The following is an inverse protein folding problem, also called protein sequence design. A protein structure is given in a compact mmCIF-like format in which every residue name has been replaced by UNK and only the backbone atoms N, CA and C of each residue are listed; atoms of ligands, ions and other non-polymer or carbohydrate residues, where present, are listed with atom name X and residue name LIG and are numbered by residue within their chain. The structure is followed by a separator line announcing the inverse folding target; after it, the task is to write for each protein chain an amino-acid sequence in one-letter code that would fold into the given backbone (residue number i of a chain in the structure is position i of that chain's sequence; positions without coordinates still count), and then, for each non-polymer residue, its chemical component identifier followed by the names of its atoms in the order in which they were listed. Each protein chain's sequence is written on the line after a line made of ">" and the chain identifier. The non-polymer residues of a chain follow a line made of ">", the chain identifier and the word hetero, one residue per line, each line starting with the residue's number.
data_IF_582066828017
#
_entry.id   IF_582066828017
#
_cell.length_a   1.000
_cell.length_b   1.000
_cell.length_c   1.000
_cell.angle_alpha   90.00
_cell.angle_beta   90.00
_cell.angle_gamma   90.00
#
_symmetry.space_group_name_H-M   'P 1'
#
loop_
_entity.id
_entity.type
_entity.pdbx_description
1 polymer ?
#
# COMPACT_ATOMS: atom_id res chain seq x y z
N UNK A 1 7.04 -14.75 -21.40
CA UNK A 1 6.53 -13.25 -20.53
C UNK A 1 7.29 -12.16 -20.56
N UNK A 2 7.47 -10.94 -20.97
CA UNK A 2 8.48 -9.98 -21.43
C UNK A 2 8.72 -9.23 -19.64
N UNK A 3 10.15 -9.07 -18.76
CA UNK A 3 10.24 -8.76 -17.76
C UNK A 3 8.95 -7.11 -17.26
N UNK A 4 9.06 -6.32 -18.33
CA UNK A 4 7.78 -5.22 -18.45
C UNK A 4 6.29 -6.10 -18.06
N UNK A 5 5.94 -7.11 -18.55
CA UNK A 5 4.69 -8.07 -17.60
C UNK A 5 4.72 -8.37 -16.53
N UNK A 6 5.89 -8.97 -16.51
CA UNK A 6 5.99 -9.44 -14.67
C UNK A 6 5.89 -7.85 -13.99
N UNK A 7 6.67 -7.18 -14.48
CA UNK A 7 6.89 -5.73 -13.58
C UNK A 7 5.43 -5.20 -13.17
N UNK A 8 4.63 -5.66 -14.36
CA UNK A 8 3.53 -4.58 -14.23
C UNK A 8 2.40 -5.46 -13.55
N UNK A 9 2.57 -6.86 -13.49
CA UNK A 9 1.89 -7.63 -12.44
C UNK A 9 1.88 -7.76 -10.77
N UNK A 10 3.80 -7.23 -10.64
CA UNK A 10 4.01 -6.89 -9.27
C UNK A 10 3.29 -5.71 -8.69
N UNK A 11 3.35 -4.87 -9.74
CA UNK A 11 3.04 -3.56 -9.30
C UNK A 11 1.79 -3.64 -8.89
N UNK A 12 0.55 -4.39 -9.37
CA UNK A 12 -0.78 -4.89 -9.62
C UNK A 12 -1.01 -5.14 -8.21
N UNK A 13 -0.06 -6.34 -7.92
CA UNK A 13 -0.17 -7.34 -6.62
C UNK A 13 0.13 -6.62 -5.31
N UNK A 14 1.05 -5.68 -5.49
CA UNK A 14 1.67 -5.24 -4.53
C UNK A 14 0.38 -3.73 -3.96
N UNK A 15 -0.19 -2.81 -5.18
CA UNK A 15 -1.73 -2.62 -4.95
C UNK A 15 -2.58 -3.26 -3.92
N UNK A 16 -2.37 -4.37 -4.68
CA UNK A 16 -3.80 -5.56 -4.19
C UNK A 16 -3.79 -5.71 -2.42
N UNK A 17 -2.28 -5.85 -2.35
CA UNK A 17 -1.79 -6.40 -0.26
C UNK A 17 -1.99 -4.67 0.46
N UNK A 18 -1.40 -3.48 -0.73
CA UNK A 18 -2.12 -1.92 0.19
C UNK A 18 -3.50 -2.19 0.15
N UNK A 19 -4.20 -2.58 -0.27
CA UNK A 19 -5.66 -2.46 0.21
C UNK A 19 -6.37 -3.44 0.84
N UNK A 20 -5.93 -4.45 1.08
CA UNK A 20 -5.97 -5.56 2.17
C UNK A 20 -5.64 -5.32 3.39
N UNK A 21 -4.60 -4.82 3.19
CA UNK A 21 -3.67 -4.36 4.60
C UNK A 21 -4.60 -3.14 5.14
N UNK A 22 -5.11 -2.05 4.50
CA UNK A 22 -5.99 -1.18 4.78
C UNK A 22 -7.54 -1.63 5.41
N UNK A 23 -7.76 -2.55 4.34
CA UNK A 23 -9.65 -2.91 5.32
C UNK A 23 -9.24 -4.19 6.54
N UNK A 24 -8.35 -4.58 6.11
CA UNK A 24 -7.81 -5.48 7.30
C UNK A 24 -7.21 -5.00 8.47
N UNK A 25 -7.35 -3.54 8.52
CA UNK A 25 -6.88 -2.65 10.20
C UNK A 25 -7.96 -2.41 9.86
N UNK A 26 -9.02 -1.58 9.28
CA UNK A 26 -9.97 -0.81 9.45
C UNK A 26 -11.34 -1.71 10.25
N UNK A 27 -11.13 -3.28 9.64
CA UNK A 27 -12.17 -4.31 10.52
C UNK A 27 -11.70 -4.89 11.70
N UNK A 28 -10.66 -4.66 12.09
CA UNK A 28 -10.27 -5.03 13.45
C UNK A 28 -10.97 -4.26 14.43
N UNK A 29 -11.66 -3.33 14.49
CA UNK A 29 -12.80 -2.33 15.33
C UNK A 29 -14.22 -3.45 15.09
N UNK A 30 -14.31 -4.08 14.42
CA UNK A 30 -15.94 -4.66 13.83
C UNK A 30 -15.79 -6.21 14.17
N UNK A 31 -14.42 -6.54 14.37
CA UNK A 31 -14.13 -8.47 14.58
C UNK A 31 -14.04 -8.25 15.92
N UNK A 32 -13.56 -7.31 16.47
CA UNK A 32 -13.32 -7.39 17.96
C UNK A 32 -14.58 -7.12 18.56
N UNK A 33 -15.14 -7.74 19.40
CA UNK A 33 -16.42 -7.64 20.20
C UNK A 33 -16.40 -6.22 21.12
N UNK A 34 -17.74 -5.70 20.84
CA UNK A 34 -17.87 -4.34 21.82
C UNK A 34 -17.23 -4.18 23.00
N UNK A 35 -16.82 -5.48 23.39
CA UNK A 35 -16.56 -5.31 24.97
C UNK A 35 -15.16 -5.66 25.36
N UNK A 36 -14.44 -5.82 24.17
CA UNK A 36 -13.07 -5.97 23.71
C UNK A 36 -12.02 -4.05 23.81
N UNK A 37 -13.06 -3.56 23.77
CA UNK A 37 -12.65 -1.92 23.77
C UNK A 37 -13.10 -1.33 25.18
N UNK A 38 -14.09 -1.79 26.26
CA UNK A 38 -14.33 -1.27 27.73
C UNK A 38 -13.53 -1.64 28.54
N UNK A 39 -13.64 -0.48 29.64
CA UNK A 39 -12.91 -0.57 30.46
C UNK A 39 -11.53 -0.22 30.47
N UNK A 40 -10.99 -0.08 31.98
CA UNK A 40 -9.57 0.53 32.36
C UNK A 40 -8.18 -0.12 31.48
N UNK A 41 -8.71 -1.41 31.57
CA UNK A 41 -7.62 -2.61 30.84
C UNK A 41 -7.25 -2.26 29.16
N UNK A 42 -8.69 -1.82 28.86
CA UNK A 42 -8.71 -1.81 27.37
C UNK A 42 -8.22 -0.27 26.73
N UNK A 43 -8.43 0.57 27.72
CA UNK A 43 -7.52 1.83 27.58
C UNK A 43 -6.14 2.32 26.66
N UNK A 44 -5.47 0.97 27.79
CA UNK A 44 -3.80 1.13 27.26
C UNK A 44 -3.69 0.56 25.38
N UNK A 45 -5.26 -1.12 25.32
CA UNK A 45 -4.97 -0.92 24.04
C UNK A 45 -5.39 -0.48 23.26
N UNK A 46 -6.65 0.57 22.97
CA UNK A 46 -6.84 1.22 22.46
C UNK A 46 -5.62 2.76 21.74
N UNK A 47 -5.39 2.87 22.86
CA UNK A 47 -4.10 3.88 23.03
C UNK A 47 -2.62 2.69 21.44
N UNK A 48 -2.13 2.22 22.38
CA UNK A 48 -1.22 1.36 21.52
C UNK A 48 -1.90 1.21 19.80
N UNK A 49 -3.43 0.10 20.18
CA UNK A 49 -3.54 -0.28 18.57
C UNK A 49 -4.19 1.16 17.66
N UNK A 50 -4.17 2.49 17.87
CA UNK A 50 -4.75 3.45 17.05
C UNK A 50 -3.36 3.60 16.86
N UNK A 51 -2.15 4.18 17.60
CA UNK A 51 -0.69 4.12 17.04
C UNK A 51 -0.49 3.29 16.13
N UNK A 52 -0.33 1.82 16.43
CA UNK A 52 -0.14 0.90 15.05
C UNK A 52 -1.01 1.30 14.21
N UNK A 53 -1.97 1.23 14.03
CA UNK A 53 -3.12 1.75 13.20
C UNK A 53 -2.82 2.64 12.03
N UNK A 54 -2.11 3.93 12.63
CA UNK A 54 -1.58 4.67 12.04
C UNK A 54 -0.06 4.25 11.66
N UNK A 55 0.50 4.13 12.40
CA UNK A 55 1.79 3.47 11.63
C UNK A 55 1.75 2.69 10.47
N UNK A 56 0.60 1.60 10.24
CA UNK A 56 0.64 0.51 9.36
C UNK A 56 -0.29 1.64 7.83
N UNK A 57 -1.10 2.46 8.13
CA UNK A 57 -1.45 3.01 7.29
C UNK A 57 -0.39 4.26 6.61
N UNK A 58 0.53 4.92 6.97
CA UNK A 58 1.32 5.85 6.91
C UNK A 58 2.72 4.94 5.94
N UNK A 59 2.47 3.35 6.42
CA UNK A 59 3.74 3.10 5.39
C UNK A 59 2.85 2.60 4.27
N UNK A 60 1.74 1.84 4.59
CA UNK A 60 0.88 1.89 3.26
C UNK A 60 0.74 3.24 2.34
N UNK A 61 0.84 4.30 3.16
CA UNK A 61 0.50 5.66 1.88
C UNK A 61 2.00 5.91 1.49
N UNK A 62 3.45 5.87 2.09
CA UNK A 62 4.42 5.39 1.71
C UNK A 62 4.76 4.43 0.55
N UNK A 63 4.38 3.41 0.49
CA UNK A 63 4.15 2.20 -0.45
C UNK A 63 3.56 2.39 -2.36
N UNK A 64 2.40 3.09 -1.65
CA UNK A 64 1.67 3.73 -2.85
C UNK A 64 2.59 4.79 -3.65
N UNK A 65 3.18 5.61 -2.74
CA UNK A 65 3.60 6.82 -3.22
C UNK A 65 5.09 6.44 -3.61
N UNK A 66 5.73 4.96 -3.42
CA UNK A 66 6.68 4.57 -3.80
C UNK A 66 6.70 4.18 -5.36
N UNK A 67 5.94 3.19 -4.90
CA UNK A 67 5.04 2.47 -6.70
C UNK A 67 4.75 3.66 -7.45
N UNK A 68 4.03 4.50 -7.27
CA UNK A 68 3.89 5.54 -8.22
C UNK A 68 4.90 6.15 -8.79
N UNK A 69 6.03 6.79 -7.98
CA UNK A 69 7.02 7.20 -8.51
C UNK A 69 7.55 6.29 -9.47
N UNK A 70 8.13 5.07 -9.15
CA UNK A 70 8.78 3.79 -10.09
C UNK A 70 7.89 3.43 -11.23
N UNK A 71 6.46 3.57 -11.43
CA UNK A 71 5.27 3.62 -12.61
C UNK A 71 5.57 4.98 -13.29
N UNK A 72 6.12 5.99 -12.70
CA UNK A 72 6.15 7.82 -13.71
C UNK A 72 7.67 7.13 -14.02
N UNK A 73 8.50 6.77 -13.51
CA UNK A 73 9.87 6.59 -14.17
C UNK A 73 9.68 6.02 -15.16
N UNK A 74 9.27 4.59 -15.11
CA UNK A 74 9.51 4.04 -16.58
C UNK A 74 8.62 4.20 -17.33
N UNK A 75 7.47 4.83 -17.11
CA UNK A 75 6.93 5.59 -18.28
C UNK A 75 7.46 6.81 -18.96
N UNK A 76 8.38 7.39 -18.46
CA UNK A 76 9.49 8.33 -18.66
C UNK A 76 10.98 7.71 -19.67
N UNK A 77 11.35 6.59 -19.07
CA UNK A 77 12.23 6.45 -19.74
C UNK A 77 11.59 5.69 -21.08
N UNK A 78 10.67 4.96 -20.77
CA UNK A 78 9.59 3.94 -22.14
C UNK A 78 9.41 5.27 -23.76
N UNK A 79 8.85 6.81 -23.12
CA UNK A 79 9.10 7.52 -23.88
C UNK A 79 10.30 8.24 -24.40
N UNK A 80 11.19 8.41 -23.80
CA UNK A 80 12.39 8.64 -24.06
C UNK A 80 13.02 7.71 -25.08
N UNK A 81 13.02 6.58 -24.82
CA UNK A 81 13.00 5.34 -25.95
C UNK A 81 12.86 5.79 -27.09
N UNK A 82 11.16 5.53 -26.77
CA UNK A 82 10.45 5.83 -28.38
C UNK A 82 11.08 6.54 -29.59
N UNK A 83 11.23 8.19 -28.48
CA UNK A 83 11.71 9.14 -29.45
C UNK A 83 13.10 8.99 -29.96
N UNK A 84 13.67 8.22 -29.38
CA UNK A 84 14.82 8.17 -29.67
C UNK A 84 15.52 6.69 -30.78
N UNK A 85 14.67 5.84 -30.74
CA UNK A 85 14.41 5.13 -31.54
C UNK A 85 13.61 5.14 -33.09
N UNK A 86 12.69 6.20 -32.82
CA UNK A 86 12.29 7.23 -34.17
C UNK A 86 12.94 7.82 -35.00
N UNK A 87 14.39 8.19 -34.50
CA UNK A 87 15.33 9.12 -35.15
C UNK A 87 16.62 8.43 -35.94
N UNK A 88 16.53 6.73 -35.96
CA UNK A 88 17.39 5.77 -36.71
C UNK A 88 16.47 5.36 -38.02
#
# INVERSE_FOLDING_TARGET
>A
MSRESDCREDVRKLKQYADELERSVDNVQNLCGTDTWKGPKSERFRTEYAGHKKQIKDAVANARAAIDKALKRVEKEEEEKKKSGAEK
#
